data_IF_625707648373
#
_entry.id   IF_625707648373
#
_cell.length_a   1.000
_cell.length_b   1.000
_cell.length_c   1.000
_cell.angle_alpha   90.00
_cell.angle_beta   90.00
_cell.angle_gamma   90.00
#
_symmetry.space_group_name_H-M   'P 1'
#
loop_
_entity.id
_entity.type
_entity.pdbx_description
1 polymer ?
#
# COMPACT_ATOMS: atom_id res chain seq x y z
N UNK A 1 -0.60 -3.13 25.07
CA UNK A 1 -1.44 -3.68 24.09
C UNK A 1 -2.08 -2.72 23.55
N UNK A 2 -2.75 -1.51 23.59
CA UNK A 2 -3.71 -0.52 22.64
C UNK A 2 -2.91 -0.67 21.34
N UNK A 3 -1.33 -0.32 21.38
CA UNK A 3 -0.64 0.10 19.86
C UNK A 3 -0.82 -1.22 18.85
N UNK A 4 -0.27 -2.38 19.65
CA UNK A 4 -0.42 -3.95 19.21
C UNK A 4 -1.78 -4.36 18.13
N UNK A 5 -2.92 -3.78 18.81
CA UNK A 5 -4.00 -3.92 19.00
C UNK A 5 -4.42 -3.08 17.53
N UNK A 6 -4.12 -1.80 17.57
CA UNK A 6 -4.24 -0.94 16.51
C UNK A 6 -3.38 -1.53 15.72
N UNK A 7 -2.27 -1.82 15.36
CA UNK A 7 -1.66 -1.86 14.33
C UNK A 7 -2.16 -3.49 13.83
N UNK A 8 -2.27 -4.84 14.47
CA UNK A 8 -3.20 -5.43 14.12
C UNK A 8 -4.11 -5.20 13.23
N UNK A 9 -5.17 -4.02 13.51
CA UNK A 9 -6.00 -3.90 12.75
C UNK A 9 -5.76 -3.11 11.67
N UNK A 10 -4.90 -2.22 11.89
CA UNK A 10 -4.34 -1.65 10.42
C UNK A 10 -3.94 -2.58 9.29
N UNK A 11 -3.26 -3.52 10.03
CA UNK A 11 -2.57 -4.62 8.90
C UNK A 11 -3.81 -5.42 7.92
N UNK A 12 -4.61 -5.89 9.26
CA UNK A 12 -6.01 -6.72 8.82
C UNK A 12 -6.51 -5.74 7.90
N UNK A 13 -6.98 -4.58 8.31
CA UNK A 13 -7.54 -3.60 6.70
C UNK A 13 -6.62 -3.45 5.35
N UNK A 14 -5.60 -3.68 5.94
CA UNK A 14 -4.54 -3.37 4.61
C UNK A 14 -4.76 -4.76 3.92
N UNK A 15 -4.53 -5.86 4.11
CA UNK A 15 -4.66 -7.11 3.41
C UNK A 15 -6.21 -7.29 3.45
N UNK A 16 -6.99 -7.17 3.86
CA UNK A 16 -8.67 -7.05 3.37
C UNK A 16 -9.09 -6.46 2.00
N UNK A 17 -8.07 -4.82 2.17
CA UNK A 17 -8.33 -4.30 1.64
C UNK A 17 -8.10 -4.53 -0.30
N UNK A 18 -6.55 -4.83 -0.42
CA UNK A 18 -5.88 -5.23 -1.56
C UNK A 18 -6.75 -6.71 -2.24
N UNK A 19 -7.57 -7.44 -1.33
CA UNK A 19 -8.77 -8.55 -1.56
C UNK A 19 -9.23 -7.89 -1.73
N UNK A 20 -10.44 -7.56 -1.47
CA UNK A 20 -11.37 -6.42 -2.24
C UNK A 20 -11.15 -5.46 -3.69
N UNK A 21 -10.16 -4.90 -3.64
CA UNK A 21 -9.93 -4.74 -4.69
C UNK A 21 -9.50 -5.50 -5.55
N UNK A 22 -9.39 -7.09 -5.58
CA UNK A 22 -8.82 -7.71 -6.97
C UNK A 22 -10.63 -8.16 -7.16
N UNK A 23 -11.20 -8.46 -6.04
CA UNK A 23 -12.24 -9.15 -6.51
C UNK A 23 -13.28 -7.78 -7.20
N UNK A 24 -13.41 -6.87 -6.68
CA UNK A 24 -14.19 -6.12 -8.03
C UNK A 24 -13.64 -6.07 -9.19
N UNK A 25 -12.45 -6.31 -9.51
CA UNK A 25 -11.83 -6.40 -11.06
C UNK A 25 -11.95 -7.44 -11.31
N UNK A 26 -12.28 -8.43 -10.65
CA UNK A 26 -12.29 -10.13 -11.15
C UNK A 26 -13.08 -9.94 -12.75
N UNK A 27 -14.55 -9.66 -12.00
CA UNK A 27 -15.78 -9.49 -12.85
C UNK A 27 -16.12 -8.60 -14.07
N UNK A 28 -14.80 -7.90 -14.05
CA UNK A 28 -14.38 -6.88 -15.34
C UNK A 28 -15.80 -6.05 -15.41
N UNK A 29 -16.47 -5.94 -14.34
CA UNK A 29 -17.77 -5.02 -15.00
C UNK A 29 -17.77 -4.05 -14.15
N UNK A 30 -16.82 -3.60 -13.55
CA UNK A 30 -16.42 -2.30 -12.82
C UNK A 30 -14.87 -2.20 -13.70
N UNK A 31 -14.74 -0.72 -14.38
CA UNK A 31 -13.42 -0.68 -14.84
C UNK A 31 -12.07 -0.38 -13.89
N UNK A 32 -10.97 -0.42 -13.90
CA UNK A 32 -10.26 -0.11 -13.20
C UNK A 32 -10.30 1.45 -12.32
N UNK A 33 -10.35 2.02 -13.24
CA UNK A 33 -10.17 3.66 -13.34
C UNK A 33 -11.74 4.00 -12.46
N UNK A 34 -12.45 3.35 -12.83
CA UNK A 34 -13.60 4.15 -11.94
C UNK A 34 -14.08 3.16 -10.86
N UNK A 35 -13.37 2.02 -10.34
CA UNK A 35 -13.06 1.51 -9.06
C UNK A 35 -12.33 2.36 -8.66
N UNK A 36 -10.91 2.63 -8.96
CA UNK A 36 -10.51 3.92 -8.12
C UNK A 36 -10.96 5.04 -7.72
N UNK A 37 -11.87 5.50 -9.31
CA UNK A 37 -12.85 6.67 -8.66
C UNK A 37 -13.62 6.97 -7.30
N UNK A 38 -14.52 5.70 -7.33
CA UNK A 38 -15.55 5.02 -6.23
C UNK A 38 -14.66 5.29 -5.18
N UNK A 39 -13.30 4.73 -5.19
CA UNK A 39 -12.25 4.45 -4.00
C UNK A 39 -12.38 5.92 -3.10
N UNK A 40 -11.46 6.91 -4.19
CA UNK A 40 -10.97 7.97 -3.74
C UNK A 40 -12.25 8.89 -3.39
N UNK A 41 -13.87 8.75 -4.18
CA UNK A 41 -14.68 9.68 -3.91
C UNK A 41 -15.33 8.78 -2.27
N UNK A 42 -14.96 7.91 -1.76
CA UNK A 42 -15.73 7.14 -0.77
C UNK A 42 -15.08 7.68 0.54
N UNK A 43 -13.31 7.63 0.18
CA UNK A 43 -12.42 7.76 1.30
C UNK A 43 -12.40 9.55 1.65
N UNK A 44 -12.95 10.56 0.56
CA UNK A 44 -12.90 11.66 0.62
C UNK A 44 -14.66 12.58 1.55
N UNK A 45 -15.13 11.48 0.92
CA UNK A 45 -16.70 11.41 2.07
C UNK A 45 -16.75 11.11 3.36
N UNK A 46 -15.54 10.39 3.69
CA UNK A 46 -15.57 9.25 5.03
C UNK A 46 -15.16 10.62 5.64
N UNK A 47 -13.75 11.09 5.48
CA UNK A 47 -12.70 12.10 5.89
C UNK A 47 -13.67 13.37 5.94
N UNK A 48 -14.47 14.17 5.03
CA UNK A 48 -15.48 14.84 5.49
C UNK A 48 -16.36 14.61 6.40
N UNK A 49 -16.95 13.36 6.70
CA UNK A 49 -18.10 13.13 7.68
C UNK A 49 -17.27 12.84 8.92
N UNK A 50 -15.85 12.85 9.04
CA UNK A 50 -14.63 12.61 10.42
C UNK A 50 -15.01 14.14 10.85
N UNK A 51 -14.69 15.14 9.92
CA UNK A 51 -14.23 16.28 10.00
C UNK A 51 -15.61 17.01 10.55
N UNK A 52 -16.67 16.64 9.81
CA UNK A 52 -18.16 17.44 10.26
C UNK A 52 -18.52 16.94 11.81
N UNK A 53 -18.16 16.00 11.77
CA UNK A 53 -18.38 15.28 13.34
C UNK A 53 -17.83 15.96 14.34
N UNK A 54 -16.19 16.10 14.03
CA UNK A 54 -15.53 16.90 15.22
C UNK A 54 -15.76 18.11 15.13
N UNK A 55 -15.71 18.72 16.45
CA UNK A 55 -16.37 20.43 16.37
C UNK A 55 -14.51 21.16 16.18
N UNK A 56 -13.87 20.75 15.17
CA UNK A 56 -12.37 21.80 14.52
C UNK A 56 -12.93 21.89 13.35
N UNK A 57 -12.76 23.57 13.85
CA UNK A 57 -12.86 24.76 12.65
C UNK A 57 -11.89 23.74 11.79
N UNK A 58 -13.47 23.89 10.13
CA UNK A 58 -12.49 23.27 9.01
C UNK A 58 -11.74 24.01 8.80
N UNK A 59 -10.35 24.07 7.96
CA UNK A 59 -9.42 25.00 7.47
C UNK A 59 -8.75 24.20 6.48
N UNK A 60 -9.67 23.96 5.56
CA UNK A 60 -9.00 23.70 4.27
C UNK A 60 -7.71 24.16 4.05
N UNK A 61 -6.43 23.40 3.61
CA UNK A 61 -5.06 24.14 2.98
C UNK A 61 -5.05 23.17 1.75
N UNK A 62 -5.39 24.05 0.47
CA UNK A 62 -4.70 23.36 -0.95
C UNK A 62 -3.24 23.23 -0.82
N UNK A 63 -3.36 21.56 -0.94
CA UNK A 63 -1.75 21.60 -1.06
C UNK A 63 -1.37 20.97 -2.68
N UNK A 64 -1.41 21.20 -3.42
CA UNK A 64 -0.95 20.47 -5.24
C UNK A 64 -0.07 19.65 -5.10
N UNK A 65 1.03 19.81 -4.73
CA UNK A 65 2.00 18.62 -4.90
C UNK A 65 1.67 17.33 -4.05
N UNK A 66 1.45 17.36 -2.73
CA UNK A 66 0.60 15.75 -2.23
C UNK A 66 -0.44 15.06 -3.39
N UNK A 67 -1.27 16.00 -3.39
CA UNK A 67 -2.59 15.42 -4.61
C UNK A 67 -2.25 15.33 -5.82
N UNK A 68 -1.30 15.61 -6.50
CA UNK A 68 -0.88 15.40 -7.69
C UNK A 68 -0.41 14.52 -7.78
N UNK A 69 0.62 14.09 -6.49
CA UNK A 69 1.58 12.71 -6.02
C UNK A 69 0.18 11.86 -5.98
N UNK A 70 -0.44 11.83 -5.36
CA UNK A 70 -1.19 10.72 -5.04
C UNK A 70 -2.48 10.48 -6.14
N UNK A 71 -2.79 11.38 -6.66
CA UNK A 71 -3.51 11.18 -8.01
C UNK A 71 -2.27 9.95 -8.90
N UNK A 72 -1.42 10.33 -9.10
CA UNK A 72 -0.29 9.77 -10.52
C UNK A 72 -0.18 8.34 -9.67
N UNK A 73 -0.14 8.56 -8.04
CA UNK A 73 -0.19 7.11 -7.24
C UNK A 73 -1.55 5.98 -7.51
N UNK A 74 -2.53 6.61 -7.55
CA UNK A 74 -3.67 5.84 -7.63
C UNK A 74 -3.99 5.22 -9.10
N UNK A 75 -3.77 6.46 -10.15
CA UNK A 75 -3.56 5.76 -11.53
C UNK A 75 -2.85 4.62 -12.10
N UNK A 76 -1.70 4.91 -11.73
CA UNK A 76 -0.46 4.20 -11.95
C UNK A 76 -1.02 2.65 -11.18
N UNK A 77 -1.57 2.66 -10.17
CA UNK A 77 -1.70 1.76 -9.21
C UNK A 77 -3.11 1.04 -9.81
N UNK A 78 -4.04 1.66 -10.25
CA UNK A 78 -4.99 0.91 -10.80
C UNK A 78 -5.45 0.40 -11.95
N UNK A 79 -4.51 0.92 -12.85
CA UNK A 79 -3.76 0.28 -14.09
C UNK A 79 -2.60 -1.21 -13.52
N UNK A 80 -2.30 -1.18 -12.76
CA UNK A 80 -0.83 -2.19 -12.47
C UNK A 80 -1.53 -3.54 -11.92
N UNK A 81 -3.17 -3.38 -10.98
CA UNK A 81 -4.02 -4.31 -10.87
C UNK A 81 -4.48 -5.47 -12.21
N UNK A 82 -4.48 -4.66 -12.90
CA UNK A 82 -4.55 -5.63 -13.94
C UNK A 82 -3.99 -7.03 -14.46
N UNK A 83 -2.25 -6.76 -14.29
CA UNK A 83 -1.52 -7.20 -14.42
C UNK A 83 -0.70 -8.16 -13.31
N UNK A 84 -1.11 -7.33 -12.38
CA UNK A 84 -0.21 -7.99 -11.19
C UNK A 84 -1.31 -8.50 -9.93
N UNK A 85 -0.57 -10.19 -9.56
CA UNK A 85 -1.55 -10.53 -8.58
C UNK A 85 -1.16 -9.89 -7.48
N UNK A 86 -1.77 -10.43 -6.70
CA UNK A 86 -2.09 -9.40 -5.14
C UNK A 86 -1.19 -9.33 -4.70
N UNK A 87 -0.49 -10.59 -4.07
CA UNK A 87 0.80 -11.42 -3.52
C UNK A 87 2.06 -10.16 -3.82
N UNK A 88 2.32 -10.11 -5.15
CA UNK A 88 3.01 -9.68 -5.85
C UNK A 88 2.71 -7.87 -5.87
N UNK A 89 2.05 -7.49 -6.12
CA UNK A 89 1.53 -5.91 -6.40
C UNK A 89 1.78 -5.45 -4.63
N UNK A 90 1.56 -6.36 -3.78
CA UNK A 90 1.66 -6.20 -2.15
C UNK A 90 3.03 -5.84 -1.92
N UNK A 91 4.16 -6.54 -1.84
CA UNK A 91 5.23 -6.68 -2.57
C UNK A 91 6.26 -5.72 -2.62
N UNK A 92 5.67 -5.38 -3.65
CA UNK A 92 6.06 -4.51 -4.62
C UNK A 92 6.30 -2.85 -4.41
N UNK A 93 4.34 -2.48 -3.11
CA UNK A 93 4.18 -1.39 -2.81
C UNK A 93 5.08 -1.76 -1.75
N UNK A 94 4.84 -2.10 -0.95
CA UNK A 94 5.41 -1.87 0.48
C UNK A 94 7.11 -2.18 0.04
N UNK A 95 7.72 -2.89 -0.31
CA UNK A 95 8.72 -2.43 -0.52
C UNK A 95 9.37 -1.56 -1.26
N UNK A 96 8.78 -0.72 -2.45
CA UNK A 96 8.87 0.29 -2.71
C UNK A 96 8.54 1.58 -1.34
N UNK A 97 7.61 1.72 -0.77
CA UNK A 97 7.23 2.64 0.36
C UNK A 97 8.62 2.76 1.52
N UNK A 98 8.71 1.39 1.72
CA UNK A 98 9.53 1.22 3.08
C UNK A 98 11.51 1.50 2.50
N UNK A 99 11.40 1.36 1.06
CA UNK A 99 12.81 1.62 0.40
C UNK A 99 13.22 3.33 0.29
N UNK A 100 11.93 3.94 -0.13
CA UNK A 100 12.01 5.55 -0.24
C UNK A 100 11.61 5.95 1.50
N UNK A 101 11.03 5.69 2.41
CA UNK A 101 11.17 6.09 3.50
C UNK A 101 12.49 6.03 4.65
N UNK A 102 12.68 5.26 3.79
CA UNK A 102 14.48 4.76 4.83
C UNK A 102 15.61 5.81 3.97
N UNK A 103 15.21 5.34 2.57
CA UNK A 103 16.11 5.95 1.62
C UNK A 103 16.13 7.90 2.25
N UNK A 104 14.93 8.14 2.10
CA UNK A 104 14.98 9.46 2.67
C UNK A 104 15.12 10.09 4.18
N UNK A 105 15.23 8.96 5.29
CA UNK A 105 15.53 9.29 6.45
C UNK A 105 17.19 9.29 6.47
N UNK A 106 17.71 8.22 5.49
CA UNK A 106 19.12 8.46 5.03
C UNK A 106 19.38 9.98 5.08
N UNK A 107 19.12 10.25 4.03
CA UNK A 107 19.07 11.24 2.98
C UNK A 107 19.07 12.68 4.29
N UNK A 108 17.77 12.88 5.24
CA UNK A 108 17.79 13.99 6.13
C UNK A 108 18.31 13.99 7.16
N UNK A 109 19.52 13.23 7.56
CA UNK A 109 20.21 13.32 8.93
C UNK A 109 19.20 12.66 9.46
N UNK A 110 18.49 11.80 10.15
CA UNK A 110 17.82 11.69 10.72
C UNK A 110 18.29 10.34 11.69
N UNK A 111 18.48 10.65 13.04
CA UNK A 111 19.04 9.49 14.22
C UNK A 111 18.44 7.88 13.64
N UNK A 112 18.93 7.57 12.94
CA UNK A 112 18.22 5.75 12.50
C UNK A 112 19.19 5.17 13.78
N UNK A 113 17.98 4.57 14.44
CA UNK A 113 17.82 4.10 15.97
C UNK A 113 18.11 2.30 15.70
N UNK A 114 19.46 1.63 16.26
CA UNK A 114 19.51 0.32 16.36
C UNK A 114 18.40 -0.48 15.99
N UNK A 115 17.18 -0.29 16.84
CA UNK A 115 16.29 -1.07 16.77
C UNK A 115 15.10 -0.93 15.51
N UNK A 116 15.45 0.29 14.66
CA UNK A 116 14.89 0.60 13.59
C UNK A 116 15.25 -0.23 12.19
N UNK A 117 17.01 -0.11 12.62
CA UNK A 117 17.62 -1.34 11.82
C UNK A 117 17.34 -2.84 11.44
N UNK A 118 17.23 -3.19 12.70
CA UNK A 118 16.89 -4.62 12.98
C UNK A 118 15.30 -4.38 12.50
N UNK A 119 14.12 -3.45 13.24
CA UNK A 119 13.07 -3.96 12.40
C UNK A 119 13.17 -4.02 11.17
N UNK A 120 13.87 -3.53 10.43
CA UNK A 120 14.13 -3.00 9.02
C UNK A 120 14.59 -4.12 8.40
N UNK A 121 15.38 -4.79 8.82
CA UNK A 121 16.28 -6.50 8.18
C UNK A 121 14.98 -7.18 8.64
N UNK A 122 14.27 -7.37 9.41
CA UNK A 122 13.12 -8.25 9.56
C UNK A 122 11.98 -8.51 8.88
N UNK A 123 12.17 -6.96 8.63
CA UNK A 123 10.57 -6.99 7.42
C UNK A 123 11.35 -6.61 6.27
N UNK A 124 12.49 -6.72 5.58
CA UNK A 124 13.22 -7.02 4.36
C UNK A 124 13.51 -8.57 4.04
N UNK A 125 13.85 -8.92 5.02
CA UNK A 125 13.69 -10.56 5.24
C UNK A 125 12.37 -11.58 4.77
N UNK A 126 11.55 -10.51 5.54
CA UNK A 126 9.89 -11.82 5.49
C UNK A 126 9.65 -11.40 3.93
N UNK A 127 10.12 -10.42 3.35
CA UNK A 127 9.65 -9.81 1.98
C UNK A 127 10.49 -11.02 1.52
N UNK A 128 12.02 -10.97 1.05
CA UNK A 128 12.87 -11.70 0.68
C UNK A 128 12.10 -13.68 0.62
N UNK A 129 11.88 -14.04 1.85
CA UNK A 129 11.55 -15.12 1.98
C UNK A 129 10.00 -15.20 1.33
N UNK A 130 9.25 -14.65 1.13
CA UNK A 130 7.97 -14.72 0.99
C UNK A 130 8.19 -15.24 -1.05
N UNK A 131 8.72 -13.70 -1.42
CA UNK A 131 9.58 -14.26 -2.91
C UNK A 131 10.83 -15.41 -3.56
N UNK A 132 11.28 -16.48 -1.92
CA UNK A 132 11.83 -17.10 -2.69
C UNK A 132 11.16 -18.03 -3.35
N UNK A 133 11.68 -18.52 -4.93
CA UNK A 133 11.20 -19.75 -5.02
C UNK A 133 11.01 -20.97 -4.86
N UNK A 134 9.39 -21.14 -4.59
CA UNK A 134 9.14 -22.67 -3.91
C UNK A 134 8.59 -23.43 -5.14
N UNK A 135 9.18 -22.71 -6.37
CA UNK A 135 8.74 -23.69 -7.61
C UNK A 135 10.37 -24.57 -8.30
N UNK A 136 10.29 -25.46 -7.49
CA UNK A 136 11.39 -26.63 -8.00
C UNK A 136 11.24 -26.85 -9.07
N UNK A 137 12.59 -25.78 -9.96
CA UNK A 137 12.85 -25.94 -11.79
C UNK A 137 13.06 -27.54 -12.02
N UNK A 138 11.40 -27.76 -12.63
CA UNK A 138 10.94 -28.51 -13.40
C UNK A 138 12.13 -28.54 -14.62
N UNK A 139 12.94 -28.61 -14.82
CA UNK A 139 13.64 -28.38 -16.24
C UNK A 139 13.42 -29.63 -16.92
N UNK A 140 12.30 -29.49 -17.53
CA UNK A 140 12.01 -30.41 -19.10
C UNK A 140 13.47 -30.96 -19.50
N UNK A 141 14.05 -31.58 -19.53
CA UNK A 141 14.92 -31.88 -20.41
C UNK A 141 14.24 -32.89 -20.70
N UNK A 142 14.38 -32.82 -22.75
CA UNK A 142 13.77 -33.89 -23.78
C UNK A 142 12.26 -33.69 -23.76
N UNK A 143 11.94 -33.95 -25.36
CA UNK A 143 12.63 -34.28 -26.26
C UNK A 143 12.71 -33.24 -27.33
#
# INVERSE_FOLDING_TARGET
MRLFILTFLALLAFAANSILNRWALLDGATGPMTFAFVRVLSGAIFLWLIVAVNDHKWRPKFHIFPSVSLSIYIICFSIAYLNLGIGIGAVVLFGAVQFTMFGLAALTSEEITLWRILGAIISFSGVCVLFLPTETFEIKINE
#
